data_IF_927691172417
#
_entry.id   IF_927691172417
#
_cell.length_a   1.000
_cell.length_b   1.000
_cell.length_c   1.000
_cell.angle_alpha   90.00
_cell.angle_beta   90.00
_cell.angle_gamma   90.00
#
_symmetry.space_group_name_H-M   'P 1'
#
loop_
_entity.id
_entity.type
_entity.pdbx_description
1 polymer ?
#
# COMPACT_ATOMS: atom_id res chain seq x y z
N UNK A 1 16.69 15.79 82.61
CA UNK A 1 16.08 16.63 81.02
C UNK A 1 17.04 16.09 80.00
N UNK A 2 16.50 14.95 79.20
CA UNK A 2 16.95 14.06 78.57
C UNK A 2 16.27 14.75 77.39
N UNK A 3 17.78 14.65 76.14
CA UNK A 3 17.36 15.36 75.04
C UNK A 3 18.32 14.57 73.92
N UNK A 4 18.20 13.48 73.56
CA UNK A 4 18.47 12.79 72.57
C UNK A 4 18.40 13.67 71.42
N UNK A 5 19.56 14.01 71.31
CA UNK A 5 19.49 14.73 69.43
C UNK A 5 19.90 13.40 68.47
N UNK A 6 19.15 12.79 68.04
CA UNK A 6 19.40 12.04 66.08
C UNK A 6 19.70 12.76 65.34
N UNK A 7 20.77 12.47 64.88
CA UNK A 7 21.72 12.69 63.88
C UNK A 7 20.99 11.84 62.86
N UNK A 8 20.00 12.24 62.08
CA UNK A 8 19.67 11.65 60.71
C UNK A 8 21.04 11.34 59.80
N UNK A 9 21.40 9.90 59.78
CA UNK A 9 22.07 9.21 58.62
C UNK A 9 21.33 9.73 57.29
N UNK A 10 22.26 10.20 56.44
CA UNK A 10 21.77 10.57 54.98
C UNK A 10 20.92 9.27 54.51
N UNK A 11 20.41 9.05 54.08
CA UNK A 11 19.87 7.65 53.53
C UNK A 11 20.23 8.23 51.97
N UNK A 12 21.27 7.02 51.53
CA UNK A 12 21.59 7.05 50.16
C UNK A 12 20.32 6.31 49.38
N UNK A 13 20.20 7.64 48.34
CA UNK A 13 19.27 7.06 47.55
C UNK A 13 19.96 6.45 46.27
N UNK A 14 19.22 4.78 46.29
CA UNK A 14 19.76 3.65 45.52
C UNK A 14 19.69 4.48 44.35
N UNK A 15 20.71 4.17 42.74
CA UNK A 15 19.19 4.60 41.77
C UNK A 15 19.08 3.62 41.34
N UNK A 16 17.67 3.44 41.27
CA UNK A 16 16.93 2.88 40.76
C UNK A 16 16.87 2.94 38.99
N UNK A 17 17.41 1.35 39.06
CA UNK A 17 17.65 0.90 37.37
C UNK A 17 16.31 0.66 36.80
N UNK A 18 16.09 1.49 36.43
CA UNK A 18 14.55 1.54 35.26
C UNK A 18 14.79 0.23 34.55
N UNK A 19 13.82 -0.60 34.46
CA UNK A 19 13.82 -1.26 33.34
C UNK A 19 14.05 -0.88 31.64
N UNK A 20 15.02 -1.49 31.52
CA UNK A 20 15.58 -1.30 29.57
C UNK A 20 14.37 -1.22 28.79
N UNK A 21 13.73 -1.50 28.99
CA UNK A 21 12.49 -1.86 27.89
C UNK A 21 11.61 -0.29 28.05
N UNK A 22 11.19 0.13 29.16
CA UNK A 22 10.77 1.16 29.74
C UNK A 22 11.45 2.25 29.43
N UNK A 23 12.65 2.09 29.18
CA UNK A 23 13.63 2.96 29.05
C UNK A 23 13.78 3.73 27.67
N UNK A 24 13.17 2.75 27.05
CA UNK A 24 13.53 2.48 25.21
C UNK A 24 12.29 3.07 24.78
N UNK A 25 11.13 2.43 25.39
CA UNK A 25 9.80 3.45 25.31
C UNK A 25 9.68 4.75 25.98
N UNK A 26 9.91 5.11 26.56
CA UNK A 26 10.32 6.59 27.40
C UNK A 26 11.30 7.51 25.81
N UNK A 27 12.58 6.99 25.72
CA UNK A 27 13.56 7.50 24.61
C UNK A 27 12.38 7.88 23.63
N UNK A 28 11.85 6.75 23.10
CA UNK A 28 10.87 6.62 21.77
C UNK A 28 9.67 7.39 21.61
N UNK A 29 9.32 7.99 22.81
CA UNK A 29 8.33 9.03 23.46
C UNK A 29 6.83 8.24 22.63
N UNK A 30 7.07 6.85 23.31
CA UNK A 30 5.66 5.85 22.66
C UNK A 30 4.89 6.33 23.48
N UNK A 31 3.56 6.56 23.33
CA UNK A 31 2.52 6.74 23.69
C UNK A 31 1.09 5.73 23.45
N UNK A 32 1.53 4.79 22.51
CA UNK A 32 0.40 3.80 22.48
C UNK A 32 0.91 2.63 21.33
N UNK A 33 0.26 1.50 21.13
CA UNK A 33 0.92 0.55 20.49
C UNK A 33 -0.28 -0.23 20.27
N UNK A 34 -0.13 -1.00 19.22
CA UNK A 34 -1.63 -2.32 19.03
C UNK A 34 -1.12 -3.48 19.78
N UNK A 35 -2.15 -3.77 20.03
CA UNK A 35 -1.84 -5.02 21.33
C UNK A 35 -2.69 -6.40 20.40
N UNK A 36 -1.54 -7.10 20.41
CA UNK A 36 -1.82 -8.32 20.18
C UNK A 36 -1.64 -9.59 21.45
N UNK A 37 -2.77 -10.13 21.94
CA UNK A 37 -2.09 -11.38 22.95
C UNK A 37 -1.69 -13.03 21.82
N UNK A 38 -0.78 -12.97 22.13
CA UNK A 38 0.17 -13.98 22.08
C UNK A 38 0.28 -15.48 22.72
N UNK A 39 -0.07 -15.59 23.74
CA UNK A 39 -0.85 -16.21 24.70
C UNK A 39 -1.84 -15.94 25.65
N UNK A 40 -2.79 -17.00 26.03
CA UNK A 40 -3.63 -16.99 26.76
C UNK A 40 -2.96 -17.53 28.29
N UNK A 41 -4.01 -17.10 29.10
CA UNK A 41 -3.62 -17.60 30.60
C UNK A 41 -3.04 -18.63 30.78
N UNK A 42 -3.67 -20.07 30.23
CA UNK A 42 -3.27 -21.19 30.46
C UNK A 42 -1.75 -21.58 29.52
N UNK A 43 -1.04 -20.61 28.78
CA UNK A 43 -0.20 -20.83 27.98
C UNK A 43 -0.60 -21.39 26.75
N UNK A 44 -1.65 -21.29 25.60
CA UNK A 44 -1.86 -22.04 24.25
C UNK A 44 -1.93 -20.27 24.08
N UNK A 45 -1.31 -20.79 22.43
CA UNK A 45 -0.89 -19.57 21.54
C UNK A 45 -1.94 -19.45 20.64
N UNK A 46 -2.63 -18.04 20.99
CA UNK A 46 -4.03 -17.38 20.15
C UNK A 46 -3.69 -16.35 19.39
N UNK A 47 -2.55 -15.90 18.87
CA UNK A 47 -2.13 -14.70 18.14
C UNK A 47 -3.42 -13.73 17.94
N UNK A 48 -4.29 -13.17 18.57
CA UNK A 48 -5.55 -12.02 18.67
C UNK A 48 -5.21 -10.98 18.67
N UNK A 49 -5.45 -10.43 17.64
CA UNK A 49 -5.47 -8.50 17.70
C UNK A 49 -6.70 -7.79 18.41
N UNK A 50 -6.19 -7.48 19.36
CA UNK A 50 -7.09 -6.66 20.15
C UNK A 50 -7.80 -5.42 19.73
N UNK A 51 -6.57 -4.53 19.43
CA UNK A 51 -6.62 -2.94 19.15
C UNK A 51 -5.65 -2.44 19.44
N UNK A 52 -5.60 -1.02 19.05
CA UNK A 52 -4.69 0.21 19.26
C UNK A 52 -5.27 0.46 20.56
N UNK A 53 -3.87 0.22 21.75
CA UNK A 53 -4.05 0.48 23.05
C UNK A 53 -3.10 1.45 23.54
N UNK A 54 -3.20 2.41 25.04
CA UNK A 54 -2.95 3.74 24.77
C UNK A 54 -2.30 3.21 26.74
N UNK A 55 -0.94 4.08 25.99
CA UNK A 55 -0.01 3.92 27.61
C UNK A 55 -0.73 4.61 28.73
N UNK A 56 -0.26 4.38 30.32
CA UNK A 56 -0.85 5.84 31.11
C UNK A 56 1.07 6.54 31.03
N UNK A 57 0.59 7.30 30.82
CA UNK A 57 1.85 8.23 30.93
C UNK A 57 1.00 10.10 31.60
N UNK A 58 2.27 10.38 32.39
CA UNK A 58 2.82 11.86 32.70
C UNK A 58 3.33 12.43 31.43
N UNK A 59 2.66 13.67 31.39
CA UNK A 59 3.33 14.52 30.27
C UNK A 59 4.41 13.94 29.55
N UNK A 60 5.92 14.20 30.35
CA UNK A 60 7.04 13.69 29.62
C UNK A 60 7.61 12.39 29.71
N UNK A 61 7.03 11.00 30.48
CA UNK A 61 7.25 9.87 30.85
C UNK A 61 6.11 9.21 30.72
N UNK A 62 6.45 7.68 30.63
CA UNK A 62 5.63 6.29 30.94
C UNK A 62 4.97 6.31 32.48
N UNK A 63 3.66 6.20 32.95
CA UNK A 63 3.90 5.60 34.09
C UNK A 63 4.11 4.52 34.40
N UNK A 64 5.72 4.54 35.08
CA UNK A 64 5.89 3.01 35.57
C UNK A 64 6.14 2.60 37.13
N UNK A 65 5.87 2.22 37.58
CA UNK A 65 6.41 1.69 38.78
C UNK A 65 7.06 0.43 39.20
N UNK A 66 7.86 -0.19 39.73
CA UNK A 66 8.74 -1.37 40.07
C UNK A 66 8.78 -1.93 38.71
N UNK A 67 9.47 -1.55 37.81
CA UNK A 67 9.72 -2.18 36.69
C UNK A 67 8.33 -2.66 35.45
N UNK A 68 7.45 -1.82 36.15
CA UNK A 68 6.17 -2.25 35.29
C UNK A 68 5.62 -1.14 34.79
N UNK A 69 4.98 -1.16 33.21
CA UNK A 69 3.65 -0.17 33.26
C UNK A 69 2.32 -0.38 32.61
N UNK A 70 1.73 0.64 32.49
CA UNK A 70 0.34 0.08 32.60
C UNK A 70 -0.12 0.79 31.30
N UNK A 71 -1.57 0.51 31.04
CA UNK A 71 -1.92 -0.14 29.47
C UNK A 71 -3.38 0.71 29.47
N UNK A 72 -4.07 1.26 29.36
CA UNK A 72 -5.68 1.37 29.14
C UNK A 72 -6.44 0.00 28.06
N UNK A 73 -7.39 -0.01 28.41
CA UNK A 73 -8.14 -0.82 27.34
C UNK A 73 -8.13 -0.59 25.94
N UNK A 74 -7.50 -1.63 25.23
CA UNK A 74 -7.67 -1.36 23.74
C UNK A 74 -9.00 -0.66 23.24
N UNK A 75 -9.14 -0.28 21.91
CA UNK A 75 -9.69 -0.04 21.31
C UNK A 75 -11.06 -1.42 21.00
N UNK A 76 -11.62 -1.03 21.54
CA UNK A 76 -12.72 -2.49 20.80
C UNK A 76 -12.53 -3.73 21.99
N UNK A 77 -12.06 -3.46 23.21
CA UNK A 77 -12.26 -4.49 24.21
C UNK A 77 -13.54 -4.05 24.81
N UNK A 78 -14.30 -5.34 25.07
CA UNK A 78 -15.74 -5.74 25.57
C UNK A 78 -15.17 -6.09 27.29
N UNK A 79 -15.80 -5.64 28.30
CA UNK A 79 -16.03 -6.81 29.29
C UNK A 79 -16.37 -8.13 29.10
N UNK A 80 -17.31 -8.37 28.29
CA UNK A 80 -18.02 -9.35 27.91
C UNK A 80 -17.45 -10.23 26.47
N UNK A 81 -16.25 -10.27 26.43
CA UNK A 81 -15.81 -11.00 25.33
C UNK A 81 -14.64 -12.09 26.23
N UNK A 82 -13.83 -11.89 27.56
CA UNK A 82 -13.17 -12.96 27.95
C UNK A 82 -12.08 -12.84 27.29
N UNK A 83 -11.72 -11.42 26.71
CA UNK A 83 -10.28 -11.41 25.86
C UNK A 83 -9.31 -10.82 27.12
N UNK A 84 -8.03 -10.40 27.49
CA UNK A 84 -7.08 -9.91 28.37
C UNK A 84 -7.90 -10.50 29.86
N UNK A 85 -8.57 -11.05 30.71
CA UNK A 85 -8.75 -11.36 31.85
C UNK A 85 -7.94 -10.66 32.64
N UNK A 86 -6.76 -10.27 32.02
CA UNK A 86 -5.82 -9.46 33.47
C UNK A 86 -5.33 -10.25 34.44
N UNK A 87 -4.76 -11.40 33.86
CA UNK A 87 -3.67 -12.33 34.45
C UNK A 87 -2.94 -13.44 33.95
N UNK A 88 -2.27 -12.84 33.60
CA UNK A 88 -1.23 -14.29 33.39
C UNK A 88 -0.76 -14.14 31.83
N UNK A 89 -1.91 -13.69 30.69
CA UNK A 89 -1.58 -13.60 29.53
C UNK A 89 -0.16 -12.80 29.29
N UNK A 90 0.17 -12.99 27.84
CA UNK A 90 1.85 -12.80 27.28
C UNK A 90 1.06 -11.70 26.15
N UNK A 91 1.02 -10.32 25.73
CA UNK A 91 0.98 -9.72 25.12
C UNK A 91 1.91 -8.99 23.88
N UNK A 92 1.85 -8.28 22.76
CA UNK A 92 2.57 -8.57 21.77
C UNK A 92 2.37 -6.93 21.40
N UNK A 93 2.89 -6.10 21.76
CA UNK A 93 3.12 -4.72 21.76
C UNK A 93 3.76 -4.20 20.42
N UNK A 94 3.08 -3.45 19.52
CA UNK A 94 3.73 -3.23 18.08
C UNK A 94 3.19 -1.78 18.16
N UNK A 95 4.58 -0.99 17.95
CA UNK A 95 5.01 0.51 17.57
C UNK A 95 6.02 0.80 17.05
N UNK A 96 5.87 2.35 16.12
CA UNK A 96 6.56 2.77 15.39
C UNK A 96 7.58 3.67 16.14
N UNK A 97 8.62 3.94 15.49
CA UNK A 97 9.48 4.94 16.35
C UNK A 97 10.45 5.25 14.98
N UNK A 98 10.30 6.50 14.60
CA UNK A 98 11.36 6.65 13.29
C UNK A 98 11.18 6.11 12.40
N UNK A 99 9.87 5.83 11.95
CA UNK A 99 9.91 4.90 10.72
C UNK A 99 9.92 3.83 11.08
N UNK A 100 10.71 3.01 11.80
CA UNK A 100 11.22 1.96 11.97
C UNK A 100 9.60 0.81 12.87
N UNK A 101 9.23 -0.10 12.43
CA UNK A 101 8.40 -0.58 13.50
C UNK A 101 8.87 -1.51 14.97
N UNK A 102 8.70 -1.54 15.99
CA UNK A 102 9.06 -2.18 17.00
C UNK A 102 8.02 -2.70 17.86
N UNK A 103 8.53 -4.02 18.49
CA UNK A 103 7.53 -4.88 19.03
C UNK A 103 8.68 -4.31 20.56
N UNK A 104 7.10 -5.38 21.44
CA UNK A 104 7.27 -5.23 23.14
C UNK A 104 6.97 -6.42 22.86
N UNK A 105 7.29 -7.59 23.75
CA UNK A 105 6.69 -8.50 24.57
C UNK A 105 6.14 -8.45 25.82
N UNK A 106 5.09 -8.65 26.59
CA UNK A 106 4.61 -8.48 28.06
C UNK A 106 4.25 -9.00 28.70
N UNK A 107 3.85 -9.71 29.63
CA UNK A 107 3.30 -10.61 30.59
C UNK A 107 2.46 -9.78 31.40
N UNK A 108 0.55 -9.70 31.09
CA UNK A 108 0.10 -9.20 31.97
C UNK A 108 -0.31 -9.46 33.38
N UNK A 109 0.34 -9.02 34.34
CA UNK A 109 0.55 -8.83 35.47
C UNK A 109 -0.91 -9.19 36.15
N UNK A 110 -1.80 -7.85 36.21
CA UNK A 110 -3.25 -7.82 37.07
C UNK A 110 -4.10 -6.68 36.26
N UNK A 111 -5.37 -6.68 36.43
CA UNK A 111 -5.72 -5.67 36.84
C UNK A 111 -6.20 -4.45 37.53
N UNK A 112 -6.03 -3.38 37.07
CA UNK A 112 -5.66 -2.00 37.97
C UNK A 112 -6.51 -1.04 37.76
N UNK A 113 -7.48 -1.05 39.22
CA UNK A 113 -8.09 0.18 39.40
C UNK A 113 -7.40 1.36 40.20
N UNK A 114 -7.55 2.62 38.68
CA UNK A 114 -6.62 4.02 39.41
C UNK A 114 -7.90 4.69 40.64
N UNK A 115 -7.31 5.30 41.53
CA UNK A 115 -7.99 6.07 41.78
C UNK A 115 -7.63 7.46 41.45
N UNK A 116 -8.62 8.36 41.52
CA UNK A 116 -9.34 9.43 40.72
C UNK A 116 -8.24 10.53 41.40
N UNK A 117 -7.50 10.45 42.23
CA UNK A 117 -7.15 11.86 42.48
C UNK A 117 -5.36 11.41 41.49
N UNK A 118 -5.06 10.22 41.48
CA UNK A 118 -4.18 9.42 40.45
C UNK A 118 -4.17 9.83 39.22
N UNK A 119 -5.33 10.02 38.70
CA UNK A 119 -5.57 10.22 37.42
C UNK A 119 -5.71 11.64 36.50
N UNK A 120 -6.21 12.45 38.06
CA UNK A 120 -5.72 13.97 37.29
C UNK A 120 -4.21 14.20 37.00
N UNK A 121 -3.33 13.23 37.12
CA UNK A 121 -1.65 13.63 36.65
C UNK A 121 -1.70 12.71 35.55
N UNK A 122 -2.26 11.92 35.46
CA UNK A 122 -2.34 10.59 34.06
C UNK A 122 -3.17 10.80 33.09
N UNK A 123 -2.33 10.70 31.62
CA UNK A 123 -3.63 10.10 30.50
C UNK A 123 -3.02 8.72 30.29
N UNK A 124 -3.74 8.46 29.45
CA UNK A 124 -5.60 9.00 29.43
C UNK A 124 -6.48 8.90 31.02
N UNK A 125 -7.04 9.81 31.21
CA UNK A 125 -8.16 9.33 31.83
C UNK A 125 -9.08 8.12 31.89
N UNK A 126 -8.89 6.86 31.95
CA UNK A 126 -9.46 5.83 32.16
C UNK A 126 -9.14 5.66 33.57
N UNK A 127 -9.78 4.41 33.99
CA UNK A 127 -10.44 4.58 36.02
C UNK A 127 -9.86 2.67 36.02
N UNK A 128 -9.40 2.43 35.04
CA UNK A 128 -9.31 0.84 34.36
C UNK A 128 -7.91 0.70 33.93
N UNK A 129 -7.09 -0.28 34.08
CA UNK A 129 -5.55 -0.45 32.86
C UNK A 129 -4.90 -2.14 33.34
N UNK A 130 -4.35 -2.02 32.58
CA UNK A 130 -3.83 -3.32 32.77
C UNK A 130 -2.18 -3.10 33.44
N UNK A 131 -1.62 -4.04 34.34
CA UNK A 131 0.01 -4.00 34.69
C UNK A 131 0.40 -4.83 33.80
N UNK A 132 1.63 -4.44 33.14
CA UNK A 132 2.19 -5.17 32.47
C UNK A 132 3.88 -4.92 32.85
N UNK A 133 4.15 -6.24 32.63
CA UNK A 133 5.83 -6.68 32.64
C UNK A 133 6.31 -6.98 31.62
N UNK A 134 7.27 -6.30 31.32
CA UNK A 134 8.23 -6.69 29.74
C UNK A 134 8.95 -7.87 30.35
N UNK A 135 8.77 -8.50 29.15
CA UNK A 135 9.72 -10.16 29.07
C UNK A 135 10.66 -9.93 28.37
N UNK A 136 11.15 -8.89 27.96
CA UNK A 136 12.16 -8.93 27.20
C UNK A 136 12.55 -7.47 26.69
N UNK A 137 13.84 -6.98 26.08
CA UNK A 137 13.87 -5.93 25.42
C UNK A 137 12.82 -5.32 24.56
N UNK A 138 12.56 -4.21 24.26
CA UNK A 138 12.16 -3.69 22.99
C UNK A 138 13.14 -3.95 21.96
N UNK A 139 12.52 -4.73 20.66
CA UNK A 139 13.51 -5.17 19.55
C UNK A 139 12.57 -4.63 18.22
N UNK A 140 13.80 -4.66 17.44
CA UNK A 140 12.88 -4.21 16.33
C UNK A 140 12.06 -5.06 15.33
N UNK A 141 11.21 -4.19 14.89
CA UNK A 141 10.23 -5.37 14.22
C UNK A 141 11.21 -5.21 12.46
N UNK A 142 11.19 -6.48 12.10
CA UNK A 142 12.39 -6.62 11.03
C UNK A 142 13.55 -6.37 10.88
N UNK A 143 13.92 -7.38 10.26
CA UNK A 143 15.08 -7.61 9.00
C UNK A 143 15.50 -6.54 7.91
N UNK A 144 14.21 -6.22 7.62
CA UNK A 144 13.75 -5.61 6.89
C UNK A 144 14.79 -4.22 6.55
N UNK A 145 14.98 -3.73 5.55
CA UNK A 145 15.28 -2.53 4.73
C UNK A 145 14.60 -1.25 4.76
N UNK A 146 13.29 -1.83 4.41
CA UNK A 146 11.98 -0.87 4.05
C UNK A 146 10.71 -1.34 5.04
N UNK A 147 9.79 -0.38 5.17
CA UNK A 147 8.21 -0.49 5.60
C UNK A 147 7.19 -0.72 4.51
N UNK A 148 6.68 -1.61 5.08
CA UNK A 148 5.31 -2.38 4.38
C UNK A 148 4.07 -1.75 4.91
N UNK A 149 3.50 -0.74 3.87
CA UNK A 149 2.47 -0.49 3.97
C UNK A 149 0.86 -1.47 3.43
N UNK A 150 0.10 -1.33 4.65
CA UNK A 150 -0.87 -2.38 4.21
C UNK A 150 -2.01 -1.94 3.29
N UNK A 151 -2.35 -2.83 2.67
CA UNK A 151 -3.57 -2.36 1.64
C UNK A 151 -5.35 -2.93 2.39
N UNK A 152 -5.00 -3.76 2.62
CA UNK A 152 -6.01 -4.86 3.61
C UNK A 152 -5.94 -4.62 4.93
N UNK A 153 -7.31 -4.75 5.98
CA UNK A 153 -7.10 -4.67 6.89
C UNK A 153 -6.89 -6.25 7.57
N UNK A 154 -6.23 -5.74 8.66
CA UNK A 154 -5.90 -7.28 9.63
C UNK A 154 -4.77 -7.22 8.81
N UNK A 155 -3.89 -6.06 8.17
CA UNK A 155 -2.26 -7.04 7.69
C UNK A 155 -1.63 -6.14 9.00
N UNK A 156 -0.25 -6.67 8.81
CA UNK A 156 0.91 -5.67 9.83
C UNK A 156 1.03 -4.62 9.14
N UNK A 157 1.15 -3.73 9.91
CA UNK A 157 1.58 -2.33 8.71
C UNK A 157 0.69 -0.91 8.51
N UNK A 158 1.63 0.28 8.45
CA UNK A 158 0.25 1.17 8.48
C UNK A 158 -0.66 1.26 7.60
N UNK A 159 -1.46 1.57 7.62
CA UNK A 159 -2.77 1.11 7.13
C UNK A 159 -3.01 2.68 6.05
N UNK A 160 -3.29 2.06 5.18
CA UNK A 160 -3.07 3.59 3.82
C UNK A 160 -4.42 3.67 3.20
N UNK A 161 -5.56 2.94 3.71
CA UNK A 161 -6.73 3.34 3.53
C UNK A 161 -7.62 4.47 4.64
N UNK A 162 -8.36 5.08 3.74
CA UNK A 162 -9.00 5.17 2.50
C UNK A 162 -8.47 6.01 1.50
N UNK A 163 -7.37 6.40 1.87
CA UNK A 163 -6.37 7.56 1.27
C UNK A 163 -6.04 7.11 -0.05
N UNK A 164 -5.68 5.86 -0.23
CA UNK A 164 -4.62 5.50 -1.60
C UNK A 164 -4.35 4.03 -1.37
N UNK A 165 -5.30 3.04 -2.39
CA UNK A 165 -5.18 1.85 -3.07
C UNK A 165 -4.39 1.40 -4.17
N UNK A 166 -4.72 0.09 -4.85
CA UNK A 166 -4.10 0.45 -5.68
C UNK A 166 -4.80 -0.82 -6.26
N UNK A 167 -5.27 -0.82 -7.60
CA UNK A 167 -5.74 -2.07 -8.45
C UNK A 167 -4.37 -2.10 -9.13
N UNK A 168 -4.39 -4.11 -9.51
CA UNK A 168 -3.12 -4.69 -9.94
C UNK A 168 -3.70 -5.90 -10.57
N UNK A 169 -2.82 -6.24 -11.82
CA UNK A 169 -3.36 -7.03 -12.81
C UNK A 169 -2.08 -7.49 -12.98
N UNK A 170 -1.86 -9.03 -13.05
CA UNK A 170 -0.54 -9.66 -13.09
C UNK A 170 -0.86 -10.63 -14.61
N UNK A 171 0.78 -10.20 -14.89
CA UNK A 171 1.04 -11.71 -16.34
C UNK A 171 1.91 -12.55 -15.71
N UNK A 172 2.00 -13.42 -16.61
CA UNK A 172 3.18 -13.85 -16.42
C UNK A 172 4.08 -13.62 -16.99
N UNK A 173 5.48 -14.00 -16.63
CA UNK A 173 6.78 -13.38 -17.49
C UNK A 173 7.72 -14.88 -17.68
N UNK A 174 8.25 -14.72 -18.59
CA UNK A 174 9.69 -16.00 -18.51
C UNK A 174 10.72 -14.86 -18.41
N UNK A 175 11.60 -14.72 -17.35
CA UNK A 175 12.65 -14.26 -16.93
C UNK A 175 13.74 -14.43 -17.56
N UNK A 176 13.58 -15.93 -17.70
CA UNK A 176 15.07 -16.55 -19.15
C UNK A 176 14.92 -15.97 -20.20
N UNK A 177 15.15 -15.12 -20.67
CA UNK A 177 15.19 -14.82 -22.37
C UNK A 177 16.75 -15.15 -22.34
N UNK A 178 17.37 -15.20 -24.13
CA UNK A 178 18.70 -15.57 -23.98
C UNK A 178 19.53 -14.54 -23.83
N UNK A 179 20.93 -14.20 -23.28
CA UNK A 179 21.61 -13.35 -22.64
C UNK A 179 21.25 -11.98 -23.60
N UNK A 180 20.78 -12.20 -24.79
CA UNK A 180 20.28 -10.43 -25.76
C UNK A 180 18.95 -10.37 -25.52
N UNK A 181 17.80 -11.40 -25.18
CA UNK A 181 16.80 -10.82 -24.98
C UNK A 181 16.34 -10.65 -23.35
N UNK A 182 15.32 -10.21 -23.77
CA UNK A 182 14.80 -8.93 -22.05
C UNK A 182 13.89 -10.07 -21.58
N UNK A 183 12.88 -9.85 -20.36
CA UNK A 183 12.01 -10.63 -20.20
C UNK A 183 10.41 -10.63 -21.10
N UNK A 184 10.30 -12.58 -21.10
CA UNK A 184 8.81 -12.04 -22.06
C UNK A 184 7.92 -12.27 -21.63
N UNK A 185 6.81 -11.12 -21.99
CA UNK A 185 5.71 -11.60 -21.02
C UNK A 185 4.40 -12.35 -22.00
N UNK A 186 4.30 -13.51 -21.01
CA UNK A 186 3.47 -14.44 -21.47
C UNK A 186 2.31 -13.69 -21.49
N UNK A 187 1.08 -13.91 -22.46
CA UNK A 187 -0.59 -13.52 -22.63
C UNK A 187 -1.44 -14.20 -21.60
N UNK A 188 -1.97 -13.69 -21.20
CA UNK A 188 -3.48 -14.38 -20.43
C UNK A 188 -4.12 -15.00 -21.37
N UNK A 189 -4.46 -15.88 -21.39
CA UNK A 189 -5.51 -16.75 -22.21
C UNK A 189 -6.63 -16.65 -21.97
N UNK A 190 -7.56 -15.64 -23.31
CA UNK A 190 -8.50 -15.94 -23.20
C UNK A 190 -8.96 -14.56 -22.84
N UNK A 191 -8.02 -13.26 -23.10
CA UNK A 191 -8.53 -11.95 -22.44
C UNK A 191 -7.65 -11.29 -23.73
N UNK A 192 -8.74 -11.01 -24.33
CA UNK A 192 -8.35 -9.80 -25.44
C UNK A 192 -8.43 -8.10 -24.81
N UNK A 193 -7.06 -7.50 -25.45
CA UNK A 193 -6.85 -6.26 -25.54
C UNK A 193 -8.23 -5.78 -25.95
N UNK A 194 -8.48 -5.82 -26.91
CA UNK A 194 -9.48 -4.86 -27.36
C UNK A 194 -11.01 -5.19 -27.08
N UNK A 195 -12.04 -4.31 -25.91
CA UNK A 195 -13.45 -5.21 -25.68
C UNK A 195 -14.20 -5.36 -26.99
N UNK A 196 -15.25 -6.24 -26.88
CA UNK A 196 -15.91 -6.69 -28.03
C UNK A 196 -16.77 -5.36 -28.38
N UNK A 197 -17.23 -4.63 -27.81
CA UNK A 197 -18.27 -3.34 -27.94
C UNK A 197 -16.98 -2.18 -28.73
N UNK A 198 -15.70 -2.36 -28.76
CA UNK A 198 -14.84 -1.54 -29.19
C UNK A 198 -14.80 -1.94 -30.62
N UNK A 199 -14.65 -3.93 -30.62
CA UNK A 199 -14.48 -4.38 -32.08
C UNK A 199 -16.32 -4.06 -33.36
N UNK A 200 -17.23 -4.28 -31.89
CA UNK A 200 -18.46 -3.88 -33.08
C UNK A 200 -18.42 -2.23 -33.82
N UNK A 201 -17.57 -1.19 -32.92
CA UNK A 201 -17.67 0.27 -33.81
C UNK A 201 -16.82 0.33 -35.04
N UNK A 202 -17.53 0.63 -36.19
CA UNK A 202 -17.21 -0.08 -37.64
C UNK A 202 -16.66 2.02 -37.78
N UNK A 203 -17.17 2.90 -37.07
CA UNK A 203 -16.62 4.09 -37.41
C UNK A 203 -16.08 4.86 -36.27
N UNK A 204 -15.22 5.75 -36.69
CA UNK A 204 -14.47 6.55 -35.46
C UNK A 204 -15.21 7.27 -34.50
N UNK A 205 -16.52 7.90 -35.17
CA UNK A 205 -17.38 8.58 -34.14
C UNK A 205 -18.28 7.83 -33.32
N UNK A 206 -18.31 6.13 -33.92
CA UNK A 206 -18.65 5.08 -32.77
C UNK A 206 -18.10 5.46 -31.84
N UNK A 207 -16.96 4.89 -31.77
CA UNK A 207 -15.61 5.63 -30.93
C UNK A 207 -15.72 6.30 -29.89
N UNK A 208 -15.78 7.36 -30.55
CA UNK A 208 -15.82 8.75 -29.45
C UNK A 208 -17.21 8.85 -28.83
N UNK A 209 -18.65 7.94 -29.25
CA UNK A 209 -19.43 8.03 -28.60
C UNK A 209 -19.34 6.78 -27.84
N UNK A 210 -18.90 5.73 -27.68
CA UNK A 210 -19.09 4.30 -27.19
C UNK A 210 -17.54 4.91 -25.61
N UNK A 211 -16.51 5.94 -25.82
CA UNK A 211 -15.90 6.35 -25.10
C UNK A 211 -16.47 7.49 -23.97
N UNK A 212 -17.10 8.07 -24.40
CA UNK A 212 -18.00 9.11 -23.91
C UNK A 212 -19.16 8.53 -23.13
N UNK A 213 -20.11 7.10 -23.32
CA UNK A 213 -20.97 6.32 -22.55
C UNK A 213 -19.99 5.86 -21.36
N UNK A 214 -18.83 5.21 -21.41
CA UNK A 214 -17.94 4.71 -20.75
C UNK A 214 -17.28 5.55 -19.85
N UNK A 215 -17.13 6.79 -19.87
CA UNK A 215 -16.88 8.43 -19.08
C UNK A 215 -18.39 8.46 -18.01
N UNK A 216 -19.04 8.49 -18.95
CA UNK A 216 -20.60 8.95 -18.36
C UNK A 216 -20.93 7.44 -17.18
N UNK A 217 -20.99 6.80 -17.58
CA UNK A 217 -21.36 5.51 -16.48
C UNK A 217 -20.88 5.92 -15.28
N UNK A 218 -19.49 6.22 -15.25
CA UNK A 218 -18.84 6.33 -13.83
C UNK A 218 -19.22 7.50 -12.92
N UNK A 219 -19.12 7.52 -12.12
CA UNK A 219 -19.37 8.45 -10.78
C UNK A 219 -18.67 9.73 -11.04
N UNK A 220 -19.00 11.06 -10.77
CA UNK A 220 -18.79 12.19 -11.13
C UNK A 220 -16.89 12.42 -10.74
N UNK A 221 -16.78 11.73 -9.39
CA UNK A 221 -14.83 11.70 -9.16
C UNK A 221 -14.31 10.76 -10.17
N UNK A 222 -14.53 10.05 -11.06
CA UNK A 222 -14.36 9.58 -11.61
C UNK A 222 -14.26 9.74 -13.48
N UNK A 223 -14.86 10.51 -13.76
CA UNK A 223 -15.44 11.22 -14.57
C UNK A 223 -14.15 12.10 -15.41
N UNK A 224 -13.01 11.33 -15.34
CA UNK A 224 -11.52 11.85 -15.72
C UNK A 224 -10.54 10.78 -16.30
N UNK A 225 -10.25 11.18 -16.98
CA UNK A 225 -8.77 10.88 -17.89
C UNK A 225 -7.87 11.14 -16.91
N UNK A 226 -6.39 10.27 -17.34
CA UNK A 226 -4.79 10.75 -17.48
C UNK A 226 -4.37 10.85 -18.32
N UNK A 227 -3.79 11.74 -18.38
CA UNK A 227 -2.99 12.28 -19.73
C UNK A 227 -1.31 12.04 -19.57
N UNK A 228 -0.80 10.71 -20.52
CA UNK A 228 0.32 10.47 -20.40
C UNK A 228 1.13 11.12 -21.68
N UNK A 229 1.79 11.80 -22.05
CA UNK A 229 2.90 12.18 -23.08
C UNK A 229 3.65 11.65 -23.83
N UNK A 230 3.78 10.88 -25.01
CA UNK A 230 4.82 10.06 -25.51
C UNK A 230 5.95 11.28 -25.87
N UNK A 231 7.13 11.07 -25.45
CA UNK A 231 8.58 11.95 -25.70
C UNK A 231 9.16 11.07 -26.17
N UNK A 232 10.00 10.99 -27.31
CA UNK A 232 10.73 10.39 -27.72
C UNK A 232 12.38 10.95 -27.43
N UNK A 233 13.03 10.67 -26.75
CA UNK A 233 14.58 11.08 -26.21
C UNK A 233 15.07 11.35 -28.06
N UNK A 234 16.01 11.99 -28.34
CA UNK A 234 16.55 12.12 -29.49
C UNK A 234 18.37 11.19 -28.95
N UNK A 235 18.52 11.43 -27.66
CA UNK A 235 20.00 10.80 -27.22
C UNK A 235 20.19 9.54 -27.33
N UNK A 236 18.94 9.02 -26.32
CA UNK A 236 19.06 7.83 -26.04
C UNK A 236 18.31 7.15 -27.06
N UNK A 237 17.60 7.69 -28.25
CA UNK A 237 16.41 6.78 -28.93
C UNK A 237 15.08 5.91 -28.47
N UNK A 238 14.82 6.42 -27.28
CA UNK A 238 14.15 5.84 -26.33
C UNK A 238 12.99 6.83 -25.96
N UNK A 239 11.62 5.79 -26.38
CA UNK A 239 10.07 6.42 -26.29
C UNK A 239 9.73 6.46 -24.68
N UNK A 240 9.77 7.95 -23.91
CA UNK A 240 8.76 7.43 -22.42
C UNK A 240 7.38 7.88 -22.15
N UNK A 241 6.69 7.53 -21.31
CA UNK A 241 5.43 8.14 -21.24
C UNK A 241 5.34 8.85 -20.06
N UNK A 242 5.65 10.27 -20.69
CA UNK A 242 5.67 11.44 -19.28
C UNK A 242 4.35 11.49 -18.69
N UNK A 243 4.05 11.44 -17.30
CA UNK A 243 2.64 11.81 -16.91
C UNK A 243 2.47 13.66 -17.19
N UNK A 244 1.63 13.92 -17.20
CA UNK A 244 0.89 15.31 -17.89
C UNK A 244 -0.54 15.65 -16.63
N UNK A 245 -0.99 14.81 -16.32
CA UNK A 245 -2.29 15.00 -15.28
C UNK A 245 -3.45 14.56 -15.29
N UNK A 246 -4.03 14.63 -14.52
CA UNK A 246 -5.64 14.23 -14.73
C UNK A 246 -6.46 15.51 -15.33
N UNK A 247 -7.60 15.12 -16.52
CA UNK A 247 -8.18 15.99 -17.03
C UNK A 247 -9.59 15.98 -17.17
N UNK A 248 -10.76 16.35 -16.87
CA UNK A 248 -11.99 16.46 -17.05
C UNK A 248 -12.25 15.90 -18.40
N UNK A 249 -13.15 15.22 -19.05
CA UNK A 249 -13.88 14.72 -20.34
C UNK A 249 -15.18 15.78 -20.05
N UNK A 250 -15.35 16.88 -21.78
CA UNK A 250 -15.95 18.01 -21.68
C UNK A 250 -17.19 16.95 -22.51
N UNK A 251 -18.44 18.25 -22.35
CA UNK A 251 -19.51 17.56 -23.38
C UNK A 251 -19.55 15.90 -23.43
N UNK A 252 -19.50 15.19 -22.05
CA UNK A 252 -20.43 14.52 -21.52
C UNK A 252 -21.95 14.18 -21.67
N UNK A 253 -22.69 15.51 -21.38
CA UNK A 253 -24.14 15.24 -20.92
C UNK A 253 -24.97 15.84 -22.98
N UNK A 254 -24.12 15.59 -23.88
CA UNK A 254 -24.36 16.10 -24.78
C UNK A 254 -24.09 14.71 -25.56
N UNK A 255 -24.60 15.10 -26.90
CA UNK A 255 -24.67 13.74 -28.05
C UNK A 255 -23.11 14.54 -28.43
N UNK A 256 -22.26 13.00 -28.32
CA UNK A 256 -20.71 12.80 -29.20
C UNK A 256 -21.03 12.60 -30.15
N UNK A 257 -20.49 14.21 -31.11
CA UNK A 257 -20.95 14.45 -32.37
C UNK A 257 -19.61 14.68 -32.86
N UNK A 258 -18.70 13.68 -33.48
CA UNK A 258 -18.09 13.61 -34.58
C UNK A 258 -16.30 12.69 -34.15
N UNK A 259 -15.26 12.93 -34.47
CA UNK A 259 -14.13 12.35 -34.26
C UNK A 259 -13.09 12.84 -33.26
N UNK A 260 -13.49 13.28 -32.70
CA UNK A 260 -12.42 14.40 -31.65
C UNK A 260 -13.00 14.11 -29.87
N UNK A 261 -12.50 14.62 -29.56
CA UNK A 261 -12.63 14.64 -27.59
C UNK A 261 -12.36 15.63 -27.32
N UNK A 262 -12.83 16.20 -26.39
CA UNK A 262 -12.60 17.87 -25.73
C UNK A 262 -12.56 17.35 -24.30
N UNK A 263 -10.88 17.70 -23.79
CA UNK A 263 -10.61 17.68 -22.60
C UNK A 263 -10.49 18.73 -21.92
N UNK A 264 -10.86 19.22 -20.73
CA UNK A 264 -10.33 20.17 -19.91
C UNK A 264 -8.62 20.24 -19.67
N UNK A 265 -8.11 21.02 -20.08
CA UNK A 265 -6.50 21.43 -19.83
C UNK A 265 -6.26 20.57 -18.50
N UNK A 266 -5.38 20.05 -18.29
CA UNK A 266 -5.26 19.32 -16.95
C UNK A 266 -4.51 20.62 -16.38
N UNK A 267 -5.31 20.84 -14.99
CA UNK A 267 -4.45 21.06 -13.85
C UNK A 267 -2.81 20.51 -13.32
N UNK A 268 -1.53 22.01 -13.69
CA UNK A 268 -0.37 21.10 -13.64
C UNK A 268 0.12 20.56 -12.38
N UNK A 269 0.73 19.45 -12.83
CA UNK A 269 1.72 18.55 -11.44
C UNK A 269 2.65 19.64 -11.11
N UNK A 270 2.77 19.91 -10.07
CA UNK A 270 4.16 21.19 -9.78
C UNK A 270 5.48 19.96 -9.52
N UNK A 271 5.79 19.46 -11.13
CA UNK A 271 6.59 18.82 -11.23
C UNK A 271 7.42 19.87 -11.30
N UNK A 272 9.26 19.74 -10.49
CA UNK A 272 10.27 20.34 -10.70
C UNK A 272 10.62 19.90 -12.18
N UNK A 273 10.41 19.48 -12.97
CA UNK A 273 10.88 19.09 -14.73
C UNK A 273 9.92 20.05 -15.30
N UNK A 274 10.98 20.52 -16.14
CA UNK A 274 10.29 22.05 -16.90
C UNK A 274 8.77 21.24 -17.66
N UNK A 275 7.62 22.24 -17.43
CA UNK A 275 6.40 22.19 -17.87
C UNK A 275 6.53 21.20 -19.48
N UNK A 276 6.19 20.09 -19.05
CA UNK A 276 5.54 19.45 -20.39
C UNK A 276 4.12 19.86 -20.84
N UNK A 277 4.94 20.61 -22.15
CA UNK A 277 3.61 21.56 -22.66
C UNK A 277 3.30 20.34 -24.16
N UNK A 278 1.85 20.71 -24.04
CA UNK A 278 1.24 19.91 -24.78
C UNK A 278 0.98 20.66 -26.06
N UNK A 279 1.42 20.17 -27.62
CA UNK A 279 1.33 20.55 -28.74
C UNK A 279 1.07 20.03 -28.95
N UNK A 280 0.46 21.08 -31.11
CA UNK A 280 -0.40 20.09 -32.09
C UNK A 280 0.33 19.11 -32.67
N UNK A 281 0.22 17.76 -32.75
CA UNK A 281 0.88 16.70 -33.32
C UNK A 281 1.35 15.77 -32.15
N UNK A 282 1.39 16.03 -31.06
CA UNK A 282 1.98 15.46 -29.80
C UNK A 282 1.19 14.25 -29.74
N UNK A 283 1.60 12.98 -29.53
CA UNK A 283 0.94 12.11 -28.73
C UNK A 283 0.94 11.69 -27.57
N UNK A 284 -0.53 11.66 -27.28
CA UNK A 284 -1.08 11.51 -25.77
C UNK A 284 -1.34 10.45 -25.13
N UNK A 285 -1.67 9.33 -24.50
CA UNK A 285 -2.28 8.26 -23.90
C UNK A 285 -3.21 8.95 -23.25
N UNK A 286 -4.42 8.65 -23.21
CA UNK A 286 -5.26 8.85 -22.17
C UNK A 286 -5.80 7.42 -21.23
N UNK A 287 -5.38 7.40 -19.96
CA UNK A 287 -5.62 6.26 -19.26
C UNK A 287 -7.21 6.71 -18.15
N UNK A 288 -8.16 5.83 -18.46
CA UNK A 288 -9.32 5.71 -17.49
C UNK A 288 -9.80 4.33 -17.11
N UNK A 289 -10.47 4.43 -15.90
CA UNK A 289 -11.29 3.37 -15.54
C UNK A 289 -12.88 3.62 -15.85
N UNK A 290 -13.09 1.82 -16.27
CA UNK A 290 -14.40 1.91 -16.36
C UNK A 290 -15.17 1.19 -14.76
N UNK A 291 -15.79 2.04 -13.78
CA UNK A 291 -16.77 1.08 -13.03
C UNK A 291 -17.38 0.19 -13.09
N UNK A 292 -16.94 -1.01 -13.94
CA UNK A 292 -17.47 -2.45 -13.69
C UNK A 292 -16.90 -3.10 -12.33
N UNK A 293 -17.29 -3.55 -11.13
CA UNK A 293 -16.55 -4.43 -10.34
C UNK A 293 -16.46 -6.06 -11.06
N UNK A 294 -15.06 -5.96 -11.16
CA UNK A 294 -14.93 -7.41 -11.58
C UNK A 294 -14.17 -7.97 -10.48
N UNK A 295 -14.09 -8.68 -9.71
CA UNK A 295 -13.07 -9.21 -8.82
C UNK A 295 -12.34 -8.48 -7.40
N UNK A 296 -13.22 -6.84 -7.10
CA UNK A 296 -12.46 -5.62 -6.40
C UNK A 296 -11.82 -4.90 -7.24
N UNK A 297 -11.94 -4.85 -8.59
CA UNK A 297 -10.67 -3.72 -9.70
C UNK A 297 -11.93 -3.05 -10.50
N UNK A 298 -11.13 -1.94 -10.40
CA UNK A 298 -11.75 -1.45 -11.91
C UNK A 298 -11.24 -1.39 -12.93
N UNK A 299 -11.78 -1.52 -13.97
CA UNK A 299 -11.32 -2.28 -15.44
C UNK A 299 -10.99 -0.78 -15.77
N UNK A 300 -9.50 -1.04 -16.14
CA UNK A 300 -8.75 0.21 -16.54
C UNK A 300 -8.33 0.09 -18.05
N UNK A 301 -8.24 0.96 -18.20
CA UNK A 301 -8.39 1.38 -20.43
C UNK A 301 -7.82 2.45 -20.94
N UNK A 302 -7.02 2.15 -22.04
CA UNK A 302 -6.40 3.28 -22.61
C UNK A 302 -6.59 3.49 -23.72
N UNK A 303 -6.42 4.88 -24.21
CA UNK A 303 -6.62 5.02 -25.47
C UNK A 303 -5.57 5.75 -26.26
N UNK A 304 -4.94 5.91 -27.32
CA UNK A 304 -3.93 6.25 -27.69
C UNK A 304 -4.64 7.54 -28.70
N UNK A 305 -4.00 8.70 -28.42
CA UNK A 305 -4.67 10.06 -29.49
C UNK A 305 -3.49 11.08 -29.81
N UNK A 306 -3.74 11.85 -30.59
CA UNK A 306 -3.32 12.73 -31.14
C UNK A 306 -3.58 14.10 -30.87
N UNK A 307 -2.79 14.78 -30.23
CA UNK A 307 -3.20 16.61 -29.90
C UNK A 307 -3.39 17.22 -31.59
N UNK A 308 -5.04 17.32 -31.63
CA UNK A 308 -5.05 18.34 -32.71
C UNK A 308 -5.14 19.28 -32.61
N UNK A 309 -5.70 20.10 -31.17
CA UNK A 309 -5.40 21.29 -30.92
C UNK A 309 -4.91 21.42 -29.54
N UNK A 310 -4.30 22.54 -28.99
CA UNK A 310 -3.82 22.64 -27.85
C UNK A 310 -4.28 24.45 -27.61
N UNK A 311 -5.60 24.68 -26.97
CA UNK A 311 -6.24 25.85 -26.27
C UNK A 311 -5.83 25.65 -25.19
N UNK A 312 -5.84 27.62 -24.59
CA UNK A 312 -5.34 27.90 -23.33
C UNK A 312 -6.33 27.05 -21.88
N UNK A 313 -7.20 26.64 -22.30
CA UNK A 313 -8.23 25.89 -21.44
C UNK A 313 -8.84 25.07 -21.73
N UNK A 314 -8.72 24.59 -23.27
CA UNK A 314 -9.35 23.37 -23.78
C UNK A 314 -8.26 22.45 -24.41
N UNK A 315 -8.29 21.02 -24.09
CA UNK A 315 -7.31 20.29 -25.30
C UNK A 315 -8.20 19.96 -26.15
N UNK A 316 -8.02 19.66 -27.15
CA UNK A 316 -8.95 18.84 -28.50
C UNK A 316 -7.66 17.33 -29.00
N UNK A 317 -7.94 16.02 -28.61
CA UNK A 317 -7.12 15.30 -29.24
C UNK A 317 -8.30 14.52 -30.05
N UNK A 318 -7.24 13.74 -30.87
CA UNK A 318 -7.72 13.16 -32.01
C UNK A 318 -7.75 11.41 -31.83
N UNK A 319 -8.62 10.20 -31.51
CA UNK A 319 -8.34 9.06 -31.30
C UNK A 319 -7.11 8.22 -32.57
N UNK A 320 -6.21 7.37 -32.37
CA UNK A 320 -5.71 6.78 -32.95
C UNK A 320 -5.48 5.27 -32.77
N UNK A 321 -6.59 4.49 -33.54
CA UNK A 321 -6.54 2.94 -33.08
C UNK A 321 -7.64 2.81 -32.07
N UNK A 322 -7.84 1.89 -31.63
CA UNK A 322 -8.53 1.12 -31.11
C UNK A 322 -8.58 1.29 -29.13
N UNK A 323 -9.60 1.85 -28.45
CA UNK A 323 -9.34 1.33 -27.17
C UNK A 323 -8.71 0.20 -26.59
N UNK A 324 -8.15 0.24 -25.51
CA UNK A 324 -7.13 -1.18 -25.28
C UNK A 324 -7.80 -0.94 -23.89
N UNK A 325 -8.50 -2.26 -23.27
CA UNK A 325 -8.61 -2.71 -21.71
C UNK A 325 -7.08 -3.27 -21.23
N UNK A 326 -6.91 -2.88 -20.00
CA UNK A 326 -5.69 -3.60 -19.35
C UNK A 326 -6.26 -5.51 -19.28
N UNK A 327 -5.25 -5.95 -19.82
CA UNK A 327 -4.87 -7.35 -19.94
C UNK A 327 -4.43 -8.18 -18.42
N UNK A 328 -4.57 -8.99 -18.21
CA UNK A 328 -3.89 -10.21 -17.34
C UNK A 328 -5.26 -10.55 -16.14
N UNK A 329 -4.48 -11.26 -15.12
CA UNK A 329 -5.69 -11.42 -14.36
C UNK A 329 -5.67 -10.28 -13.12
N UNK A 330 -6.80 -9.93 -12.41
CA UNK A 330 -7.04 -8.97 -11.64
C UNK A 330 -6.02 -9.64 -9.99
N UNK A 331 -5.48 -9.37 -9.56
CA UNK A 331 -4.85 -9.68 -8.07
C UNK A 331 -5.00 -8.92 -7.18
N UNK A 332 -5.24 -9.30 -5.96
CA UNK A 332 -5.23 -8.61 -4.61
C UNK A 332 -4.28 -7.91 -3.75
N UNK A 333 -3.85 -7.15 -3.97
CA UNK A 333 -2.28 -6.16 -2.82
C UNK A 333 -2.90 -6.23 -1.57
N UNK A 334 -2.36 -6.94 -0.72
CA UNK A 334 -2.15 -7.06 0.80
C UNK A 334 -1.78 -6.44 1.62
N UNK A 335 -0.14 -6.26 1.12
CA UNK A 335 0.69 -4.97 1.22
C UNK A 335 1.96 -4.81 0.28
N UNK A 336 2.46 -3.66 0.27
CA UNK A 336 3.53 -3.04 -0.76
C UNK A 336 4.32 -2.45 -0.16
N UNK A 337 5.64 -2.59 -0.45
CA UNK A 337 7.06 -1.95 -0.23
C UNK A 337 8.00 -1.04 -1.28
N UNK A 338 8.97 -0.46 -1.24
CA UNK A 338 9.76 -0.04 -2.38
C UNK A 338 10.30 -0.82 -2.69
N UNK A 339 10.22 -2.37 -3.18
CA UNK A 339 11.06 -3.24 -3.32
C UNK A 339 10.48 -4.70 -3.31
N UNK A 340 8.97 -4.45 -3.67
CA UNK A 340 8.55 -5.66 -3.68
C UNK A 340 6.89 -5.24 -3.06
N UNK A 341 5.92 -6.69 -3.33
CA UNK A 341 4.40 -6.37 -3.33
C UNK A 341 4.33 -8.14 -2.41
N UNK A 342 2.78 -7.78 -1.60
CA UNK A 342 2.21 -9.20 -1.46
C UNK A 342 0.72 -9.41 -1.91
N UNK A 343 1.17 -10.58 -2.60
CA UNK A 343 -0.48 -10.81 -3.31
C UNK A 343 -0.95 -11.70 -2.57
N UNK A 344 -2.40 -11.35 -2.36
CA UNK A 344 -3.08 -12.46 -1.94
C UNK A 344 -3.19 -13.54 -2.78
N UNK A 345 -3.19 -15.07 -2.40
CA UNK A 345 -3.17 -15.63 -3.02
C UNK A 345 -4.68 -16.69 -3.91
N UNK A 346 -5.51 -17.01 -4.72
CA UNK A 346 -6.65 -17.70 -5.00
C UNK A 346 -6.80 -18.99 -5.55
N UNK A 347 -7.00 -19.85 -5.43
CA UNK A 347 -6.77 -20.96 -6.53
C UNK A 347 -7.22 -20.99 -8.45
N UNK A 348 -7.83 -19.77 -8.39
CA UNK A 348 -7.72 -19.18 -10.08
C UNK A 348 -6.57 -18.72 -10.05
N UNK A 349 -5.39 -17.99 -9.11
CA UNK A 349 -4.22 -17.40 -8.87
C UNK A 349 -3.32 -18.28 -9.21
N UNK A 350 -3.27 -19.42 -8.93
CA UNK A 350 -2.22 -20.77 -8.51
C UNK A 350 -2.57 -21.25 -9.62
N UNK A 351 -3.73 -21.68 -10.45
CA UNK A 351 -3.95 -22.40 -11.52
C UNK A 351 -3.06 -21.48 -12.96
N UNK A 352 -3.15 -20.16 -12.82
CA UNK A 352 -3.11 -19.58 -13.53
C UNK A 352 -1.35 -19.09 -13.72
N UNK A 353 -0.93 -19.15 -12.34
CA UNK A 353 0.26 -19.34 -12.51
C UNK A 353 1.55 -20.60 -12.56
N UNK A 354 0.87 -21.70 -12.84
CA UNK A 354 1.36 -23.52 -13.06
C UNK A 354 0.78 -23.51 -14.77
N UNK A 355 0.31 -22.53 -15.29
CA UNK A 355 -0.09 -22.32 -16.69
C UNK A 355 -0.42 -23.96 -17.22
N UNK A 356 -1.51 -24.47 -16.62
CA UNK A 356 -1.97 -25.43 -17.40
C UNK A 356 -1.51 -27.00 -16.54
N UNK A 357 -0.68 -27.46 -16.09
CA UNK A 357 0.07 -27.90 -15.49
C UNK A 357 -1.37 -28.14 -13.82
N UNK A 358 -1.02 -29.54 -13.37
CA UNK A 358 -1.94 -29.38 -12.46
C UNK A 358 -1.68 -28.81 -11.21
N UNK A 359 -2.32 -28.22 -10.30
CA UNK A 359 -1.92 -27.46 -9.11
C UNK A 359 -1.49 -29.11 -7.96
N UNK A 360 -0.15 -28.61 -7.21
CA UNK A 360 -0.05 -29.81 -6.49
C UNK A 360 -0.42 -29.50 -4.61
N UNK A 361 -1.58 -30.34 -4.50
CA UNK A 361 -2.12 -30.76 -3.22
C UNK A 361 -1.13 -29.89 -1.98
N UNK A 362 0.33 -30.44 -1.87
CA UNK A 362 1.11 -30.00 -1.41
C UNK A 362 1.20 -28.40 -0.72
N UNK A 363 0.55 -27.45 -0.07
CA UNK A 363 1.33 -26.29 -0.55
C UNK A 363 2.88 -25.74 -0.55
N UNK A 364 3.67 -26.78 0.92
CA UNK A 364 4.91 -26.25 0.68
C UNK A 364 5.54 -26.78 -0.89
N UNK A 365 5.13 -27.78 -1.51
CA UNK A 365 5.46 -28.05 -2.77
C UNK A 365 5.39 -27.15 -3.87
N UNK A 366 4.17 -26.83 -4.02
CA UNK A 366 3.01 -25.38 -4.59
C UNK A 366 4.21 -23.99 -4.43
N UNK A 367 4.32 -23.80 -3.17
CA UNK A 367 5.18 -22.82 -2.87
C UNK A 367 6.67 -22.93 -3.67
N UNK A 368 7.30 -23.94 -3.53
CA UNK A 368 8.21 -23.81 -3.93
C UNK A 368 8.99 -24.25 -5.68
N UNK A 369 7.62 -24.45 -6.57
CA UNK A 369 7.45 -24.60 -7.73
C UNK A 369 6.71 -22.99 -8.41
N UNK A 370 6.52 -22.42 -7.77
CA UNK A 370 6.14 -20.82 -7.83
C UNK A 370 7.46 -19.62 -7.74
N UNK A 371 8.39 -20.34 -6.42
CA UNK A 371 9.59 -19.59 -6.21
C UNK A 371 10.18 -19.19 -7.52
N UNK A 372 10.71 -18.14 -8.04
CA UNK A 372 11.22 -17.96 -9.07
C UNK A 372 10.39 -17.45 -10.71
N UNK A 373 9.01 -17.61 -10.35
CA UNK A 373 8.17 -17.32 -11.54
C UNK A 373 7.88 -15.80 -11.60
N UNK A 374 8.91 -15.13 -12.72
CA UNK A 374 8.11 -14.17 -13.25
C UNK A 374 6.57 -13.32 -13.22
N UNK A 375 6.34 -12.24 -12.89
CA UNK A 375 5.02 -11.82 -13.18
C UNK A 375 5.41 -10.75 -13.28
N UNK A 376 4.45 -9.69 -14.66
CA UNK A 376 4.85 -8.27 -14.67
C UNK A 376 3.16 -8.02 -14.01
N UNK A 377 3.47 -6.80 -13.31
CA UNK A 377 2.56 -6.36 -12.03
C UNK A 377 2.09 -4.77 -12.57
N UNK A 378 0.90 -4.77 -13.27
CA UNK A 378 0.46 -3.22 -13.68
C UNK A 378 -0.61 -2.49 -12.44
N UNK A 379 0.31 -1.54 -12.08
CA UNK A 379 -0.28 -1.39 -10.56
C UNK A 379 -0.86 -0.11 -11.11
N UNK A 380 -2.38 0.30 -10.49
CA UNK A 380 -2.97 1.39 -10.93
C UNK A 380 -3.19 1.95 -9.74
N UNK A 381 -2.89 3.49 -8.80
CA UNK A 381 -2.85 4.32 -8.03
C UNK A 381 -4.29 4.49 -7.98
N UNK A 382 -5.09 4.00 -6.81
CA UNK A 382 -6.42 4.64 -6.43
C UNK A 382 -6.56 6.04 -5.46
N UNK A 383 -6.50 7.09 -5.86
CA UNK A 383 -6.28 8.45 -4.99
C UNK A 383 -7.43 9.16 -4.37
N UNK A 384 -7.55 8.88 -3.33
CA UNK A 384 -8.60 9.56 -2.26
C UNK A 384 -8.29 10.96 -1.40
N UNK A 385 -7.80 11.88 -2.01
CA UNK A 385 -7.53 12.77 -0.70
C UNK A 385 -8.04 14.09 -1.08
N UNK A 386 -8.73 14.87 0.55
CA UNK A 386 -9.87 15.75 0.12
C UNK A 386 -8.62 17.39 0.38
N UNK A 387 -8.91 18.08 0.18
CA UNK A 387 -8.16 19.50 -0.50
C UNK A 387 -7.41 19.48 1.25
N UNK A 388 -7.59 19.31 2.32
CA UNK A 388 -6.68 19.69 3.86
C UNK A 388 -5.61 18.41 3.51
N UNK A 389 -5.97 17.42 2.60
CA UNK A 389 -4.77 16.63 2.85
C UNK A 389 -4.06 16.18 0.81
N UNK A 390 -4.34 17.38 0.56
CA UNK A 390 -4.17 17.27 -0.87
C UNK A 390 -2.38 17.35 -1.32
N UNK A 391 -1.94 18.05 -0.39
CA UNK A 391 0.09 18.08 0.25
C UNK A 391 0.34 16.79 0.29
N UNK A 392 -0.06 15.92 0.60
CA UNK A 392 -0.06 14.22 0.43
C UNK A 392 -0.01 13.32 -0.18
N UNK A 393 -0.50 13.95 -1.50
CA UNK A 393 -0.81 13.01 -2.50
C UNK A 393 0.25 12.91 -3.21
N UNK A 394 0.45 11.78 -3.29
CA UNK A 394 1.76 11.47 -4.11
C UNK A 394 1.82 11.75 -5.78
N UNK A 395 2.27 12.16 -6.42
CA UNK A 395 2.60 11.86 -7.62
C UNK A 395 3.62 11.03 -7.94
N UNK A 396 2.51 9.91 -9.30
CA UNK A 396 2.63 8.77 -9.57
C UNK A 396 1.49 8.92 -10.81
N UNK A 397 2.57 8.06 -12.05
CA UNK A 397 2.17 7.61 -13.28
C UNK A 397 0.41 7.00 -13.21
N UNK A 398 -0.52 6.83 -14.11
CA UNK A 398 -1.69 5.94 -13.92
C UNK A 398 -1.65 4.44 -13.77
N UNK A 399 -0.37 4.25 -14.48
CA UNK A 399 0.08 3.02 -14.22
C UNK A 399 1.30 2.82 -13.74
N UNK A 400 1.79 2.14 -13.22
CA UNK A 400 2.80 1.91 -12.77
C UNK A 400 2.96 0.31 -13.33
N UNK A 401 4.01 -0.02 -14.76
CA UNK A 401 4.21 -1.23 -14.36
C UNK A 401 5.62 -1.64 -14.29
N UNK A 402 5.65 -2.76 -13.16
CA UNK A 402 6.88 -3.53 -12.68
C UNK A 402 6.93 -5.15 -12.71
N UNK A 403 8.24 -5.83 -13.16
CA UNK A 403 8.55 -7.03 -13.85
C UNK A 403 8.65 -7.48 -11.97
N UNK A 404 8.30 -8.14 -11.10
CA UNK A 404 8.83 -8.90 -10.00
C UNK A 404 8.70 -10.30 -10.37
N UNK A 405 9.56 -11.22 -9.49
CA UNK A 405 9.91 -12.37 -9.26
C UNK A 405 8.79 -12.95 -7.88
N UNK A 406 8.62 -14.16 -7.69
CA UNK A 406 8.00 -14.38 -6.44
C UNK A 406 9.07 -15.04 -5.83
N UNK A 407 8.96 -14.83 -4.55
CA UNK A 407 10.34 -14.91 -3.80
C UNK A 407 9.65 -15.87 -2.41
N UNK A 408 8.78 -15.60 -1.68
CA UNK A 408 8.29 -16.56 -0.78
C UNK A 408 6.60 -16.71 -1.51
N UNK A 409 6.00 -18.04 -0.19
CA UNK A 409 4.61 -17.88 -0.21
C UNK A 409 4.51 -18.38 1.67
N UNK A 410 3.15 -17.71 1.95
CA UNK A 410 3.15 -18.06 3.43
C UNK A 410 1.89 -19.02 3.35
N UNK A 411 1.52 -20.27 4.14
CA UNK A 411 0.37 -20.70 4.11
C UNK A 411 -0.15 -19.99 5.51
N UNK A 412 -1.86 -20.23 5.02
CA UNK A 412 -2.83 -19.92 6.37
C UNK A 412 -2.50 -21.07 7.43
N UNK A 413 -2.56 -20.22 8.54
CA UNK A 413 -2.93 -20.97 10.16
C UNK A 413 -3.91 -21.09 10.37
N UNK A 414 -5.26 -20.20 10.12
CA UNK A 414 -6.07 -19.63 10.38
C UNK A 414 -7.12 -21.09 9.82
N UNK A 415 -8.50 -20.09 9.71
CA UNK A 415 -9.67 -21.00 8.82
C UNK A 415 -9.27 -21.95 8.13
N UNK A 416 -8.69 -21.74 6.44
CA UNK A 416 -8.05 -21.90 5.58
C UNK A 416 -6.89 -22.74 6.00
N UNK A 417 -7.04 -24.00 6.44
CA UNK A 417 -5.57 -24.13 7.30
C UNK A 417 -4.93 -24.81 6.82
N UNK A 418 -3.73 -24.79 5.95
CA UNK A 418 -3.10 -25.72 4.88
C UNK A 418 -3.31 -25.63 3.60
N UNK A 419 -3.40 -23.71 3.46
CA UNK A 419 -3.37 -23.24 1.63
C UNK A 419 -2.35 -22.54 1.84
N UNK A 420 -1.50 -22.05 0.58
CA UNK A 420 -1.24 -20.81 0.32
C UNK A 420 -2.19 -20.05 0.38
N UNK A 421 -1.92 -19.19 1.58
CA UNK A 421 -2.74 -17.95 1.24
C UNK A 421 -1.96 -16.29 0.71
N UNK A 422 -0.37 -16.29 0.38
CA UNK A 422 -0.17 -15.23 -0.08
C UNK A 422 1.46 -15.70 -0.76
N UNK A 423 1.57 -14.83 -2.00
CA UNK A 423 2.58 -14.81 -2.54
C UNK A 423 3.33 -13.34 -2.34
N UNK A 424 4.64 -13.32 -1.45
CA UNK A 424 5.34 -12.32 -1.60
C UNK A 424 5.97 -12.11 -3.04
N UNK A 425 6.61 -11.15 -3.14
CA UNK A 425 6.61 -10.82 -4.60
C UNK A 425 7.79 -9.25 -4.68
N UNK A 426 9.15 -9.89 -5.32
CA UNK A 426 10.21 -9.10 -5.19
C UNK A 426 10.62 -8.18 -6.61
N UNK A 427 10.29 -7.20 -6.39
CA UNK A 427 10.59 -6.43 -7.99
C UNK A 427 11.76 -6.28 -8.22
N UNK A 428 12.09 -6.72 -9.79
CA UNK A 428 13.57 -7.13 -10.42
C UNK A 428 13.66 -6.03 -11.78
N UNK A 429 12.40 -5.36 -12.40
CA UNK A 429 12.71 -4.82 -13.58
C UNK A 429 11.91 -3.57 -13.68
N UNK A 430 12.57 -2.23 -13.86
CA UNK A 430 11.62 -1.47 -14.48
C UNK A 430 11.55 -0.94 -15.79
N UNK A 431 10.69 -0.32 -16.43
CA UNK A 431 10.16 0.25 -18.00
C UNK A 431 11.43 0.88 -18.25
N UNK A 432 12.01 0.38 -19.42
CA UNK A 432 13.25 0.88 -20.11
C UNK A 432 12.96 1.85 -21.04
N UNK A 433 12.22 1.39 -22.51
CA UNK A 433 11.53 1.93 -23.70
C UNK A 433 10.11 1.63 -23.91
N UNK A 434 9.57 2.63 -24.47
CA UNK A 434 7.46 1.95 -24.78
C UNK A 434 7.73 1.87 -26.08
N UNK A 435 7.50 1.65 -26.85
CA UNK A 435 7.14 0.88 -28.64
C UNK A 435 6.25 2.14 -28.83
N UNK A 436 6.77 2.63 -29.23
CA UNK A 436 6.31 4.11 -30.24
C UNK A 436 5.41 4.16 -31.25
N UNK A 437 4.55 2.44 -31.27
CA UNK A 437 3.13 2.38 -31.80
C UNK A 437 2.04 2.34 -31.13
N UNK A 438 2.47 1.25 -30.85
CA UNK A 438 1.23 0.88 -29.26
C UNK A 438 1.18 1.48 -27.78
N UNK A 439 2.44 2.20 -27.45
CA UNK A 439 3.10 2.30 -26.32
C UNK A 439 3.00 1.52 -25.04
N UNK A 440 3.21 0.86 -25.44
CA UNK A 440 3.54 -0.62 -24.12
C UNK A 440 4.77 -0.83 -23.98
N UNK A 441 5.91 -1.21 -23.13
CA UNK A 441 6.55 -1.79 -22.32
C UNK A 441 7.27 -2.15 -23.69
N UNK A 442 8.27 -2.20 -24.30
CA UNK A 442 9.23 -2.35 -25.50
C UNK A 442 10.42 -3.46 -24.81
N UNK A 443 10.77 -2.25 -24.08
CA UNK A 443 12.01 -3.23 -22.95
C UNK A 443 12.23 -2.77 -21.23
N UNK A 444 13.11 -3.45 -20.59
CA UNK A 444 13.06 -3.48 -18.94
C UNK A 444 14.72 -3.46 -19.19
N UNK A 445 14.97 -2.16 -17.70
CA UNK A 445 16.05 -2.31 -16.76
C UNK A 445 16.07 -2.90 -15.96
N UNK A 446 17.35 -3.85 -15.31
CA UNK A 446 17.25 -4.31 -14.15
C UNK A 446 17.04 -3.50 -12.79
N UNK A 447 16.36 -3.62 -11.66
CA UNK A 447 16.49 -2.93 -10.43
C UNK A 447 17.51 -3.41 -10.10
N UNK A 448 18.40 -2.93 -10.03
CA UNK A 448 20.13 -3.24 -9.36
C UNK A 448 19.64 -2.79 -7.63
N UNK A 449 20.66 -4.16 -6.81
CA UNK A 449 20.27 -4.19 -5.73
C UNK A 449 20.04 -2.86 -4.20
N UNK A 450 20.58 -1.73 -5.35
CA UNK A 450 20.39 -0.25 -4.44
C UNK A 450 19.54 0.75 -4.88
N UNK A 451 18.69 0.36 -6.15
CA UNK A 451 17.73 1.23 -6.45
C UNK A 451 16.52 0.86 -6.41
N UNK A 452 15.80 1.61 -5.61
CA UNK A 452 14.25 1.56 -5.50
C UNK A 452 13.56 1.96 -6.29
N UNK A 453 12.42 1.62 -6.66
CA UNK A 453 11.42 2.14 -7.75
C UNK A 453 10.94 3.57 -7.31
N UNK A 454 10.95 4.14 -8.34
CA UNK A 454 11.35 5.33 -8.44
C UNK A 454 9.78 5.82 -8.19
N UNK A 455 8.91 5.25 -8.21
CA UNK A 455 7.27 5.79 -7.90
C UNK A 455 6.91 5.23 -6.30
N UNK A 456 7.51 3.70 -6.02
CA UNK A 456 7.29 3.42 -4.65
C UNK A 456 7.83 4.00 -3.87
N UNK A 457 9.08 4.54 -4.28
CA UNK A 457 9.70 5.88 -3.37
C UNK A 457 8.71 6.66 -2.95
N UNK A 458 8.16 7.21 -4.24
CA UNK A 458 7.59 8.55 -3.93
C UNK A 458 5.87 8.19 -3.07
N UNK A 459 5.30 7.54 -3.60
CA UNK A 459 4.10 6.84 -2.60
C UNK A 459 4.85 6.61 -0.71
N UNK A 460 5.58 5.79 -0.95
CA UNK A 460 6.10 5.82 0.58
C UNK A 460 6.74 7.66 0.96
N UNK A 461 7.35 8.45 0.72
CA UNK A 461 7.59 9.62 0.79
C UNK A 461 5.79 10.00 1.25
N UNK A 462 5.17 9.92 0.55
CA UNK A 462 3.78 10.44 0.32
C UNK A 462 2.76 10.66 1.41
N UNK A 463 2.84 9.14 2.12
CA UNK A 463 2.16 7.83 2.68
C UNK A 463 2.61 8.22 4.38
N UNK A 464 3.66 8.47 4.25
CA UNK A 464 4.74 8.59 5.45
C UNK A 464 4.52 10.38 6.08
N UNK A 465 4.40 11.05 4.92
CA UNK A 465 4.03 12.27 5.23
C UNK A 465 2.64 12.62 5.69
N UNK A 466 1.57 11.98 4.83
CA UNK A 466 0.07 11.93 5.45
C UNK A 466 0.11 10.90 7.51
N UNK A 467 0.73 9.63 7.19
CA UNK A 467 0.68 9.15 8.66
C UNK A 467 1.13 10.32 9.35
N UNK A 468 2.02 10.62 9.42
CA UNK A 468 2.71 11.79 10.75
C UNK A 468 1.74 12.88 10.72
N UNK A 469 0.96 13.31 9.80
CA UNK A 469 0.17 14.39 10.44
C UNK A 469 -1.17 13.75 10.73
N UNK A 470 -1.45 12.64 10.61
CA UNK A 470 -2.52 12.11 11.05
C UNK A 470 -2.58 11.25 12.61
N UNK A 471 -1.23 11.38 12.77
CA UNK A 471 -0.76 11.15 14.29
C UNK A 471 -0.25 11.87 15.28
N UNK A 472 -1.08 13.48 14.45
CA UNK A 472 -0.56 14.58 15.57
C UNK A 472 -2.30 15.04 15.99
#
# INVERSE_FOLDING_TARGET
MLAKIFKKTPTQKRPTTGDPAIKKLNAFHTRSAVCTIVSNAAGEDVQEEVGLATFYARPNELYAREGHFYLAPPAGYKLSSGILRGKGEQVSLSFHHNRTPYHLTCEVVQRVRFTDRLLQHLEPRVAIGFKLKPVGPVKKNENRRSLRFAHVRGIKGPQVAPHFRFDAYAERVALSGSADSGPEILPYAGDDAIPADVKSCEKPEELVALFHRYIQSNPNYLRSVYISKAEHDLRSGRTDLVPVGSSAVLGLDGEARGTQIHLRRPNRLDTKRDDVELREGDIVVLNFAIREFVQGADLHHRWVCRVHKSGVKVLTVRPKGSIQKQTGMPVVLRDFSVSGACLQNSPLLETYLMGGESVPEDPEHLVSLLEGTGLLLNFYPRLFFQQDLAIYKPDVPPVIPVIGEIVDGSIDTGKDLGRVANLGVAFRFDPADYDSMNYEVKSWEPLRALRENPHFKEIHRALNGLLAYLER
#
